data_IF_281883085187
#
_entry.id   IF_281883085187
#
_cell.length_a   1.000
_cell.length_b   1.000
_cell.length_c   1.000
_cell.angle_alpha   90.00
_cell.angle_beta   90.00
_cell.angle_gamma   90.00
#
_symmetry.space_group_name_H-M   'P 1'
#
loop_
_entity.id
_entity.type
_entity.pdbx_description
1 polymer ?
#
# COMPACT_ATOMS: atom_id res chain seq x y z
N UNK A 1 -27.24 -24.07 1.91
CA UNK A 1 -26.52 -24.49 3.66
C UNK A 1 -28.01 -24.96 4.38
N UNK A 2 -27.97 -26.12 5.71
CA UNK A 2 -28.38 -26.31 5.97
C UNK A 2 -28.93 -26.20 6.94
N UNK A 3 -28.21 -25.01 8.01
CA UNK A 3 -28.51 -24.19 9.36
C UNK A 3 -29.66 -23.90 9.52
N UNK A 4 -29.99 -23.54 10.71
CA UNK A 4 -31.08 -23.05 11.52
C UNK A 4 -31.68 -21.39 10.81
N UNK A 5 -32.66 -20.66 10.65
CA UNK A 5 -33.27 -19.76 10.14
C UNK A 5 -33.30 -18.29 11.38
N UNK A 6 -32.63 -17.63 11.78
CA UNK A 6 -32.52 -17.37 13.21
C UNK A 6 -33.31 -16.02 12.69
N UNK A 7 -33.63 -15.47 11.79
CA UNK A 7 -33.84 -14.14 10.96
C UNK A 7 -34.53 -14.56 9.72
N UNK A 8 -36.05 -14.34 9.57
CA UNK A 8 -36.55 -14.19 8.16
C UNK A 8 -37.40 -12.77 7.88
N UNK A 9 -36.95 -11.78 7.24
CA UNK A 9 -37.70 -10.60 6.87
C UNK A 9 -38.13 -10.29 5.44
N UNK A 10 -39.56 -10.40 4.96
CA UNK A 10 -39.96 -10.07 3.64
C UNK A 10 -40.04 -8.82 3.04
N UNK A 11 -38.96 -8.30 2.65
CA UNK A 11 -38.56 -7.05 1.79
C UNK A 11 -39.00 -6.81 0.43
N UNK A 12 -39.83 -6.21 -0.16
CA UNK A 12 -40.00 -5.60 -1.27
C UNK A 12 -40.29 -6.97 -2.43
N UNK A 13 -40.84 -7.82 -1.93
CA UNK A 13 -40.80 -9.63 -2.48
C UNK A 13 -39.69 -10.29 -2.71
N UNK A 14 -38.35 -9.76 -2.01
CA UNK A 14 -36.95 -10.32 -1.55
C UNK A 14 -37.50 -11.42 -0.25
N UNK A 15 -37.03 -11.96 0.18
CA UNK A 15 -37.21 -12.99 1.25
C UNK A 15 -35.79 -13.15 1.53
N UNK A 16 -35.25 -12.05 2.93
CA UNK A 16 -33.68 -12.18 3.37
C UNK A 16 -33.77 -13.02 4.15
N UNK A 17 -32.99 -14.09 4.54
CA UNK A 17 -32.81 -14.84 5.64
C UNK A 17 -31.48 -14.59 6.06
N UNK A 18 -31.72 -14.68 7.27
CA UNK A 18 -30.27 -14.76 7.74
C UNK A 18 -29.83 -16.24 8.69
N UNK A 19 -29.36 -17.17 8.13
CA UNK A 19 -28.85 -18.00 8.51
C UNK A 19 -27.58 -18.34 9.66
N UNK A 20 -27.50 -19.36 10.53
CA UNK A 20 -26.59 -19.16 11.53
C UNK A 20 -25.13 -19.55 10.81
N UNK A 21 -24.91 -20.97 9.76
CA UNK A 21 -23.88 -20.89 8.78
C UNK A 21 -23.30 -19.67 8.46
N UNK A 22 -24.26 -18.50 7.50
CA UNK A 22 -23.91 -17.05 7.32
C UNK A 22 -23.36 -16.13 8.30
N UNK A 23 -24.30 -16.45 9.28
CA UNK A 23 -23.20 -15.56 10.52
C UNK A 23 -21.66 -15.67 10.98
N UNK A 24 -21.45 -17.05 11.35
CA UNK A 24 -20.64 -17.43 11.43
C UNK A 24 -19.48 -17.21 10.62
N UNK A 25 -19.80 -17.63 9.19
CA UNK A 25 -19.01 -17.08 7.69
C UNK A 25 -18.59 -15.66 7.62
N UNK A 26 -19.65 -14.71 8.04
CA UNK A 26 -19.08 -13.41 8.14
C UNK A 26 -18.67 -13.05 9.30
N UNK A 27 -18.74 -13.37 10.37
CA UNK A 27 -17.28 -13.10 11.75
C UNK A 27 -16.53 -13.23 11.17
N UNK A 28 -16.51 -14.61 10.81
CA UNK A 28 -14.87 -15.03 10.29
C UNK A 28 -14.16 -14.32 9.23
N UNK A 29 -15.00 -14.08 8.40
CA UNK A 29 -14.33 -12.92 7.12
C UNK A 29 -14.40 -11.55 7.78
N UNK A 30 -14.47 -11.24 8.91
CA UNK A 30 -14.59 -9.83 9.72
C UNK A 30 -13.33 -10.21 10.19
N UNK A 31 -12.98 -11.15 11.31
CA UNK A 31 -11.80 -11.14 11.82
C UNK A 31 -10.65 -11.29 10.50
N UNK A 32 -10.45 -12.12 10.02
CA UNK A 32 -9.50 -12.68 8.84
C UNK A 32 -8.83 -11.05 8.78
N UNK A 33 -9.94 -10.35 7.80
CA UNK A 33 -9.73 -9.49 7.10
C UNK A 33 -9.02 -8.19 7.99
N UNK A 34 -10.08 -7.89 9.49
CA UNK A 34 -9.31 -7.04 10.26
C UNK A 34 -7.80 -7.52 10.65
N UNK A 35 -7.11 -8.89 11.03
CA UNK A 35 -6.70 -9.15 11.51
C UNK A 35 -5.31 -8.45 9.84
N UNK A 36 -5.77 -8.94 8.54
CA UNK A 36 -4.73 -8.78 7.59
C UNK A 36 -4.62 -7.20 7.60
N UNK A 37 -5.11 -6.56 7.80
CA UNK A 37 -5.10 -5.25 7.99
C UNK A 37 -4.42 -4.44 8.59
N UNK A 38 -4.36 -5.02 10.10
CA UNK A 38 -3.83 -4.66 11.31
C UNK A 38 -2.59 -5.02 10.79
N UNK A 39 -1.78 -6.07 10.21
CA UNK A 39 -0.51 -6.33 10.26
C UNK A 39 0.15 -5.80 8.83
N UNK A 40 -0.74 -5.39 8.19
CA UNK A 40 -0.44 -4.16 6.51
C UNK A 40 -0.18 -2.59 7.62
N UNK A 41 -0.66 -2.66 8.56
CA UNK A 41 -0.61 -0.86 8.72
C UNK A 41 0.06 -1.28 9.85
N UNK A 42 0.55 -2.10 10.86
CA UNK A 42 1.80 -1.97 11.68
C UNK A 42 3.10 -2.21 10.63
N UNK A 43 3.27 -2.45 9.68
CA UNK A 43 4.46 -2.56 8.56
C UNK A 43 4.58 -1.18 8.13
N UNK A 44 3.23 -0.47 7.67
CA UNK A 44 3.08 0.63 6.83
C UNK A 44 3.67 2.04 7.71
N UNK A 45 3.46 1.70 9.08
CA UNK A 45 3.77 3.07 10.41
C UNK A 45 4.92 2.77 10.72
N UNK A 46 5.59 1.77 11.35
CA UNK A 46 6.48 1.27 11.69
C UNK A 46 8.40 0.80 10.97
N UNK A 47 7.50 0.83 9.72
CA UNK A 47 8.81 0.18 8.88
C UNK A 47 8.70 2.03 7.57
N UNK A 48 10.38 2.17 7.55
CA UNK A 48 10.55 3.05 6.27
C UNK A 48 10.35 2.25 5.13
N UNK A 49 9.66 2.88 3.52
CA UNK A 49 9.82 2.22 2.20
C UNK A 49 10.99 1.79 2.00
N UNK A 50 11.89 2.44 2.52
CA UNK A 50 13.92 2.30 1.73
C UNK A 50 14.27 0.85 2.49
N UNK A 51 13.49 0.92 3.99
CA UNK A 51 13.98 -0.45 4.31
C UNK A 51 13.05 -1.86 4.08
N UNK A 52 11.92 -1.61 3.71
CA UNK A 52 11.69 -2.84 2.66
C UNK A 52 12.10 -3.16 1.75
N UNK A 53 12.80 -2.15 0.94
CA UNK A 53 13.37 -2.51 -0.46
C UNK A 53 14.42 -3.17 0.19
N UNK A 54 15.97 -2.59 0.87
CA UNK A 54 17.09 -3.35 1.39
C UNK A 54 16.73 -5.15 1.86
N UNK A 55 15.53 -4.90 2.22
CA UNK A 55 15.21 -6.81 2.67
C UNK A 55 14.37 -7.15 1.59
N UNK A 56 13.86 -6.57 0.10
CA UNK A 56 13.44 -7.55 -1.02
C UNK A 56 14.98 -7.60 -1.63
N UNK A 57 16.11 -6.61 -1.49
CA UNK A 57 17.35 -7.24 -2.00
C UNK A 57 17.73 -8.42 -1.30
N UNK A 58 17.75 -8.82 -0.06
CA UNK A 58 18.26 -10.00 0.53
C UNK A 58 17.75 -10.86 0.34
N UNK A 59 16.01 -10.91 -0.08
CA UNK A 59 15.51 -11.80 -0.40
C UNK A 59 15.90 -12.62 -1.73
N UNK A 60 16.58 -11.60 -2.91
CA UNK A 60 17.08 -12.27 -3.97
C UNK A 60 16.61 -11.16 -5.31
N UNK A 61 16.09 -10.23 -5.09
CA UNK A 61 15.55 -9.18 -6.21
C UNK A 61 17.25 -8.24 -6.96
N UNK A 62 17.10 -8.63 -7.88
CA UNK A 62 18.36 -8.19 -8.93
C UNK A 62 18.63 -6.62 -8.53
N UNK A 63 19.59 -6.36 -8.40
CA UNK A 63 20.08 -5.05 -7.90
C UNK A 63 19.25 -3.77 -8.58
N UNK A 64 19.60 -3.67 -9.92
CA UNK A 64 18.41 -2.56 -10.95
C UNK A 64 17.44 -3.24 -10.29
N UNK A 65 16.65 -3.50 -10.17
CA UNK A 65 15.52 -3.11 -9.52
C UNK A 65 14.97 -2.58 -8.44
N UNK A 66 16.07 -2.81 -6.99
CA UNK A 66 15.66 -1.89 -6.49
C UNK A 66 16.42 -0.97 -6.49
N UNK A 67 17.41 -0.35 -7.19
CA UNK A 67 17.86 0.76 -7.82
C UNK A 67 16.52 1.74 -8.44
N UNK A 68 16.02 1.47 -9.11
CA UNK A 68 14.57 1.82 -10.21
C UNK A 68 13.89 2.23 -8.96
N UNK A 69 13.15 1.11 -7.88
CA UNK A 69 12.10 1.28 -7.11
C UNK A 69 12.61 2.30 -5.92
N UNK A 70 13.77 2.44 -6.07
CA UNK A 70 14.01 3.75 -4.93
C UNK A 70 14.07 4.66 -5.33
N UNK A 71 14.34 5.01 -6.77
CA UNK A 71 14.55 5.96 -7.55
C UNK A 71 12.84 6.32 -7.85
N UNK A 72 12.05 5.31 -8.17
CA UNK A 72 10.53 5.76 -8.44
C UNK A 72 9.85 6.35 -6.81
N UNK A 73 10.47 5.68 -6.23
CA UNK A 73 9.83 6.16 -4.83
C UNK A 73 10.26 7.79 -4.27
N UNK A 74 11.69 8.09 -4.46
CA UNK A 74 11.92 9.60 -4.29
C UNK A 74 11.35 10.56 -5.08
N UNK A 75 11.02 10.08 -6.36
CA UNK A 75 10.27 10.81 -7.54
C UNK A 75 8.94 10.86 -7.30
N UNK A 76 8.28 9.71 -6.27
CA UNK A 76 6.86 9.92 -6.14
C UNK A 76 6.66 11.37 -5.50
N UNK A 77 7.24 11.39 -4.60
CA UNK A 77 7.06 12.87 -3.65
C UNK A 77 6.96 13.72 -4.39
N UNK A 78 8.44 14.16 -5.23
CA UNK A 78 8.63 15.53 -6.33
C UNK A 78 7.07 15.17 -7.49
N UNK A 79 6.81 14.42 -8.03
CA UNK A 79 5.64 13.98 -8.49
C UNK A 79 4.49 15.21 -8.50
N UNK A 80 3.84 14.36 -6.71
CA UNK A 80 2.88 14.69 -5.97
C UNK A 80 3.34 16.50 -5.66
N UNK A 81 4.71 16.93 -5.50
CA UNK A 81 4.59 18.22 -5.43
C UNK A 81 4.44 19.21 -6.79
N UNK A 82 4.90 18.58 -7.89
CA UNK A 82 4.27 19.06 -8.94
C UNK A 82 3.01 19.26 -9.28
N UNK A 83 2.23 18.37 -9.14
CA UNK A 83 0.95 17.84 -9.04
C UNK A 83 0.20 19.35 -8.57
N UNK A 84 0.28 19.74 -7.27
CA UNK A 84 -0.01 20.14 -6.49
C UNK A 84 -0.20 21.31 -7.03
N UNK A 85 1.09 21.86 -7.24
CA UNK A 85 1.54 23.21 -7.65
C UNK A 85 0.69 23.50 -8.98
N UNK A 86 0.59 22.83 -10.01
CA UNK A 86 -0.56 22.59 -11.27
C UNK A 86 -1.60 22.95 -10.78
N UNK A 87 -1.89 21.95 -10.11
CA UNK A 87 -3.68 21.94 -9.86
C UNK A 87 -3.67 23.17 -8.75
N UNK A 88 -2.69 23.85 -8.01
CA UNK A 88 -3.48 25.17 -7.17
C UNK A 88 -3.03 26.07 -8.20
N UNK A 89 -2.78 26.16 -9.36
CA UNK A 89 -2.48 27.42 -10.20
C UNK A 89 -3.60 26.93 -11.27
N UNK A 90 -4.17 26.13 -11.40
CA UNK A 90 -5.66 25.86 -12.00
C UNK A 90 -6.86 26.41 -11.26
N UNK A 91 -6.77 26.00 -9.69
CA UNK A 91 -7.58 26.58 -9.07
C UNK A 91 -7.75 28.15 -8.87
N UNK A 92 -6.54 28.91 -8.86
CA UNK A 92 -6.16 30.23 -9.26
C UNK A 92 -6.86 30.56 -9.95
N UNK A 93 -6.94 30.21 -11.45
CA UNK A 93 -7.53 30.46 -12.58
C UNK A 93 -9.39 30.12 -13.31
N UNK A 94 -10.01 29.40 -11.71
CA UNK A 94 -11.44 28.81 -11.34
C UNK A 94 -11.17 27.79 -12.70
N UNK A 95 -10.37 26.74 -12.52
CA UNK A 95 -10.21 25.88 -13.37
C UNK A 95 -11.49 24.83 -12.44
N UNK A 96 -11.77 24.36 -11.67
CA UNK A 96 -12.92 23.51 -10.91
C UNK A 96 -14.10 24.30 -11.17
N UNK A 97 -14.32 25.46 -11.71
CA UNK A 97 -16.07 26.22 -11.73
C UNK A 97 -16.90 24.71 -12.65
N UNK A 98 -17.23 23.94 -12.20
CA UNK A 98 -18.08 23.08 -12.81
C UNK A 98 -17.41 21.67 -13.26
N UNK A 99 -18.55 20.54 -13.20
CA UNK A 99 -17.93 19.38 -14.07
C UNK A 99 -16.82 19.72 -15.02
N UNK A 100 -17.32 19.77 -16.24
CA UNK A 100 -16.49 19.90 -17.43
C UNK A 100 -15.53 20.92 -16.89
N UNK A 101 -15.54 22.10 -16.66
CA UNK A 101 -14.26 22.49 -16.23
C UNK A 101 -13.26 21.76 -15.38
N UNK A 102 -13.67 21.01 -14.90
CA UNK A 102 -12.73 20.47 -13.43
C UNK A 102 -12.15 19.02 -14.92
N UNK A 103 -12.80 18.24 -15.07
CA UNK A 103 -12.54 17.64 -16.38
C UNK A 103 -11.48 17.98 -17.14
N UNK A 104 -11.77 18.65 -17.71
CA UNK A 104 -10.93 19.79 -18.89
C UNK A 104 -9.43 20.09 -17.62
N UNK A 105 -9.56 20.51 -16.54
CA UNK A 105 -8.15 21.12 -16.12
C UNK A 105 -7.09 19.78 -15.19
N UNK A 106 -8.08 18.87 -14.75
CA UNK A 106 -7.54 17.72 -14.81
C UNK A 106 -6.71 16.68 -15.88
N UNK A 107 -7.58 16.52 -16.86
CA UNK A 107 -6.60 16.48 -18.39
C UNK A 107 -5.19 17.10 -18.72
N UNK A 108 -5.05 18.59 -18.73
CA UNK A 108 -4.53 19.22 -19.00
C UNK A 108 -2.87 19.76 -18.13
N UNK A 109 -3.48 18.90 -16.85
CA UNK A 109 -3.24 18.52 -15.74
C UNK A 109 -1.87 17.49 -15.67
N UNK A 110 -2.51 16.45 -16.02
CA UNK A 110 -2.19 14.69 -16.64
C UNK A 110 -1.42 15.39 -17.90
N UNK A 111 -1.56 15.68 -18.77
CA UNK A 111 -0.77 16.05 -19.97
C UNK A 111 0.77 16.93 -19.86
N UNK A 112 0.51 17.88 -18.78
CA UNK A 112 1.42 18.35 -18.27
C UNK A 112 2.72 18.14 -17.22
N UNK A 113 1.95 17.08 -16.62
CA UNK A 113 2.47 15.90 -15.26
C UNK A 113 3.06 15.03 -16.18
N UNK A 114 2.83 14.43 -17.64
CA UNK A 114 3.58 13.57 -18.12
C UNK A 114 4.86 14.15 -19.01
N UNK A 115 4.56 15.07 -19.19
CA UNK A 115 5.76 15.69 -20.21
C UNK A 115 6.67 16.03 -19.07
N UNK A 116 6.49 16.87 -17.79
CA UNK A 116 7.39 17.42 -17.10
C UNK A 116 8.03 16.35 -16.33
N UNK A 117 7.60 14.86 -16.25
CA UNK A 117 8.01 13.69 -15.80
C UNK A 117 9.17 12.83 -16.58
N UNK A 118 8.56 13.39 -17.94
CA UNK A 118 9.39 12.58 -19.31
C UNK A 118 11.11 13.34 -19.29
N UNK A 119 10.54 14.42 -19.58
CA UNK A 119 11.49 15.62 -19.53
C UNK A 119 13.07 15.31 -17.84
N UNK A 120 12.18 15.25 -17.02
CA UNK A 120 12.69 14.73 -15.35
C UNK A 120 13.63 13.23 -15.48
N UNK A 121 12.82 12.81 -16.51
CA UNK A 121 13.93 11.57 -16.87
C UNK A 121 15.03 11.81 -17.44
N UNK A 122 14.77 11.86 -18.46
CA UNK A 122 16.03 12.70 -19.33
C UNK A 122 17.27 13.28 -18.78
N UNK A 123 16.78 14.63 -17.96
CA UNK A 123 17.80 14.98 -16.54
C UNK A 123 18.35 14.48 -16.06
N UNK A 124 17.31 13.52 -15.41
CA UNK A 124 18.23 12.40 -14.53
C UNK A 124 19.28 11.74 -15.06
N UNK A 125 19.35 11.14 -16.63
CA UNK A 125 19.98 10.23 -17.44
C UNK A 125 21.29 11.16 -17.30
N UNK A 126 21.36 12.32 -17.98
CA UNK A 126 22.22 13.35 -18.51
C UNK A 126 23.23 13.64 -16.74
N UNK A 127 22.12 13.67 -15.70
CA UNK A 127 23.01 13.79 -14.46
C UNK A 127 23.72 12.43 -13.95
N UNK A 128 23.45 11.38 -14.17
CA UNK A 128 24.12 10.09 -13.34
C UNK A 128 25.04 10.08 -14.76
N UNK A 129 25.03 10.21 -15.81
CA UNK A 129 26.14 10.24 -16.93
C UNK A 129 27.60 11.05 -16.79
N UNK A 130 27.13 12.58 -16.03
CA UNK A 130 27.69 13.39 -15.61
C UNK A 130 28.66 12.77 -14.24
N UNK A 131 28.10 12.13 -13.52
CA UNK A 131 28.83 11.60 -12.43
C UNK A 131 29.48 9.96 -12.64
N UNK A 132 29.94 9.75 -13.64
CA UNK A 132 30.40 8.29 -14.21
C UNK A 132 29.67 7.31 -13.69
N UNK A 133 28.12 7.41 -13.43
CA UNK A 133 27.14 6.40 -13.42
C UNK A 133 27.76 5.16 -14.48
N UNK A 134 28.13 3.68 -12.95
CA UNK A 134 28.63 2.54 -13.91
C UNK A 134 27.83 1.03 -13.74
N UNK A 135 26.38 1.77 -13.74
CA UNK A 135 25.06 0.53 -13.64
C UNK A 135 25.08 0.14 -12.72
N UNK A 136 25.33 1.14 -11.52
CA UNK A 136 24.83 0.52 -9.82
C UNK A 136 24.71 1.99 -8.95
N UNK A 137 23.36 1.88 -8.40
CA UNK A 137 23.30 3.26 -7.40
C UNK A 137 23.20 2.51 -6.25
N UNK A 138 24.82 2.82 -5.85
CA UNK A 138 25.20 2.44 -4.00
C UNK A 138 24.73 3.35 -3.71
N UNK A 139 22.99 2.99 -3.11
CA UNK A 139 22.42 3.54 -2.03
C UNK A 139 23.22 3.30 -0.75
N UNK A 140 23.09 4.48 0.07
CA UNK A 140 23.52 3.80 1.20
C UNK A 140 22.85 3.14 1.91
N UNK A 141 23.30 1.61 2.30
CA UNK A 141 21.98 0.78 2.94
C UNK A 141 21.96 1.21 4.64
N UNK A 142 20.95 1.81 4.69
CA UNK A 142 20.27 2.29 6.11
C UNK A 142 19.86 1.32 6.85
N UNK A 143 20.00 0.25 6.63
CA UNK A 143 19.60 -1.56 7.35
C UNK A 143 20.43 -1.50 8.91
N UNK A 144 19.75 -0.70 9.66
CA UNK A 144 20.08 -0.75 11.13
C UNK A 144 20.09 -2.20 11.65
N UNK A 145 20.94 -2.98 11.74
CA UNK A 145 21.16 -4.16 12.30
C UNK A 145 20.36 -4.48 13.18
N UNK A 146 19.11 -5.69 13.05
CA UNK A 146 18.32 -6.10 13.99
C UNK A 146 18.25 -5.96 15.15
N UNK A 147 17.98 -5.18 16.36
CA UNK A 147 18.40 -5.48 17.69
C UNK A 147 17.73 -6.43 18.57
N UNK A 148 18.60 -7.48 18.79
CA UNK A 148 18.13 -8.73 19.14
C UNK A 148 17.08 -8.58 20.05
N UNK A 149 16.98 -7.63 20.79
CA UNK A 149 15.59 -7.34 21.88
C UNK A 149 14.11 -6.91 20.69
N UNK A 150 14.69 -6.62 19.68
CA UNK A 150 13.77 -6.68 18.53
C UNK A 150 12.95 -8.28 17.93
N UNK A 151 13.99 -9.13 17.61
CA UNK A 151 14.04 -10.54 17.59
C UNK A 151 13.04 -10.96 18.68
N UNK A 152 13.10 -10.95 19.30
CA UNK A 152 12.60 -11.05 20.79
C UNK A 152 11.05 -10.94 20.50
N UNK A 153 10.44 -9.75 20.77
CA UNK A 153 9.74 -9.51 20.77
C UNK A 153 8.72 -10.11 19.13
N UNK A 154 9.47 -9.90 18.65
CA UNK A 154 8.76 -10.64 16.96
C UNK A 154 8.56 -12.45 17.10
N UNK A 155 9.19 -12.88 17.19
CA UNK A 155 8.99 -14.52 17.77
C UNK A 155 8.50 -14.50 18.94
N UNK A 156 8.29 -13.45 20.07
CA UNK A 156 6.97 -13.74 21.27
C UNK A 156 5.79 -13.72 20.36
N UNK A 157 6.03 -12.19 19.69
CA UNK A 157 4.51 -12.24 18.96
C UNK A 157 3.97 -13.48 17.85
N UNK A 158 5.09 -14.22 17.44
CA UNK A 158 4.91 -14.88 16.26
C UNK A 158 4.13 -16.31 16.92
N UNK A 159 4.74 -16.77 18.30
CA UNK A 159 4.39 -17.22 18.72
C UNK A 159 3.54 -16.87 19.26
N UNK A 160 2.78 -16.07 20.06
CA UNK A 160 1.26 -15.88 20.62
C UNK A 160 0.35 -16.11 19.18
N UNK A 161 0.49 -15.53 18.39
CA UNK A 161 -0.21 -15.35 17.05
C UNK A 161 -0.46 -17.64 16.62
N UNK A 162 0.35 -17.72 16.51
CA UNK A 162 0.26 -19.77 16.53
C UNK A 162 -0.22 -20.23 17.28
N UNK A 163 0.01 -19.80 18.80
CA UNK A 163 -0.99 -20.28 19.99
C UNK A 163 -2.51 -19.85 19.86
N UNK A 164 -2.73 -18.83 19.18
CA UNK A 164 -4.47 -18.33 19.26
C UNK A 164 -5.10 -18.90 18.07
N UNK A 165 -3.95 -19.63 16.88
CA UNK A 165 -4.63 -19.97 16.12
C UNK A 165 -4.27 -21.37 16.30
N UNK A 166 -3.85 -22.32 16.81
CA UNK A 166 -3.93 -23.96 17.47
C UNK A 166 -4.96 -23.68 18.25
N UNK A 167 -5.10 -23.11 19.24
CA UNK A 167 -6.92 -23.10 20.21
C UNK A 167 -8.10 -22.69 19.41
N UNK A 168 -8.01 -21.83 18.58
CA UNK A 168 -8.85 -21.31 17.95
C UNK A 168 -9.67 -22.72 16.52
N UNK A 169 -9.02 -23.41 16.19
CA UNK A 169 -9.06 -24.84 15.05
C UNK A 169 -10.41 -25.64 15.45
N UNK A 170 -10.30 -25.51 16.89
CA UNK A 170 -11.43 -26.48 17.22
C UNK A 170 -12.56 -26.15 17.79
N UNK A 171 -12.53 -24.65 17.64
CA UNK A 171 -13.81 -23.37 18.23
C UNK A 171 -14.75 -23.11 17.44
N UNK A 172 -16.12 -24.06 16.97
CA UNK A 172 -17.18 -23.71 16.09
C UNK A 172 -17.95 -22.44 17.06
N UNK A 173 -17.70 -21.76 16.10
CA UNK A 173 -17.91 -19.76 16.60
C UNK A 173 -19.75 -19.85 17.10
N UNK A 174 -19.94 -20.64 16.76
CA UNK A 174 -22.06 -21.35 16.65
C UNK A 174 -22.31 -22.83 16.69
#
# INVERSE_FOLDING_TARGET
GGGSQLFAMNLFGFMFEIRDDGANLALLLIARTFGGMCSLFFISLTTPMMEIFSVLKSLGLPDFLVDLSMLMYRYIFVFIDQAHLIHNAQVMRLGDAGIKNTINSHAILSGVLFLRAWEQGERLIVAMDARCYDGKLVLMEQGAKAKPRAIFFVMAYLVVVETIVFLTKDIQLL
#
